data_IF_715905027190
#
_entry.id   IF_715905027190
#
_cell.length_a   1.000
_cell.length_b   1.000
_cell.length_c   1.000
_cell.angle_alpha   90.00
_cell.angle_beta   90.00
_cell.angle_gamma   90.00
#
_symmetry.space_group_name_H-M   'P 1'
#
loop_
_entity.id
_entity.type
_entity.pdbx_description
1 polymer ?
#
# COMPACT_ATOMS: atom_id res chain seq x y z
N UNK A 1 -4.97 -28.40 -15.21
CA UNK A 1 -4.80 -26.92 -15.42
C UNK A 1 -6.50 -27.07 -14.22
N UNK A 2 -6.30 -25.95 -13.43
CA UNK A 2 -7.66 -26.17 -12.25
C UNK A 2 -9.23 -25.54 -13.16
N UNK A 3 -10.45 -25.90 -13.09
CA UNK A 3 -12.02 -25.65 -13.64
C UNK A 3 -11.92 -24.39 -12.99
N UNK A 4 -12.12 -23.21 -13.64
CA UNK A 4 -12.43 -21.84 -12.97
C UNK A 4 -13.59 -21.17 -13.66
N UNK A 5 -14.41 -20.34 -13.47
CA UNK A 5 -15.35 -19.60 -14.32
C UNK A 5 -14.17 -18.05 -15.10
N UNK A 6 -13.26 -18.01 -15.24
CA UNK A 6 -12.47 -17.01 -15.66
C UNK A 6 -13.56 -16.59 -16.66
N UNK A 7 -13.77 -17.03 -17.53
CA UNK A 7 -14.23 -16.59 -18.80
C UNK A 7 -15.58 -15.92 -18.69
N UNK A 8 -16.41 -15.88 -17.64
CA UNK A 8 -17.59 -14.92 -16.65
C UNK A 8 -17.24 -13.96 -15.81
N UNK A 9 -15.93 -13.64 -15.88
CA UNK A 9 -15.63 -12.67 -14.46
C UNK A 9 -15.70 -11.27 -15.83
N UNK A 10 -16.28 -10.46 -14.86
CA UNK A 10 -16.14 -9.45 -15.56
C UNK A 10 -14.89 -8.44 -15.36
N UNK A 11 -14.36 -7.85 -16.46
CA UNK A 11 -13.25 -6.98 -15.75
C UNK A 11 -13.75 -5.48 -16.41
N UNK A 12 -13.08 -4.61 -15.34
CA UNK A 12 -13.60 -3.04 -14.61
C UNK A 12 -12.38 -2.17 -14.50
N UNK A 13 -12.24 -1.25 -14.97
CA UNK A 13 -11.55 -0.23 -15.28
C UNK A 13 -11.42 0.60 -13.29
N UNK A 14 -10.67 0.37 -12.55
CA UNK A 14 -10.34 0.74 -11.05
C UNK A 14 -9.43 2.04 -11.37
N UNK A 15 -9.31 3.09 -10.73
CA UNK A 15 -8.19 3.76 -10.51
C UNK A 15 -8.50 4.71 -9.25
N UNK A 16 -6.73 5.23 -9.03
CA UNK A 16 -6.84 6.05 -7.76
C UNK A 16 -5.40 6.82 -8.39
N UNK A 17 -4.43 7.63 -7.40
CA UNK A 17 -3.76 8.13 -7.63
C UNK A 17 -2.55 7.67 -6.76
N UNK A 18 -1.58 8.21 -7.36
CA UNK A 18 -0.45 8.26 -6.47
C UNK A 18 -0.18 8.83 -4.77
N UNK A 19 -0.67 8.20 -3.71
CA UNK A 19 -0.96 8.95 -2.20
C UNK A 19 0.48 9.43 -2.14
N UNK A 20 0.29 10.57 -1.51
CA UNK A 20 1.63 11.22 -0.97
C UNK A 20 1.67 10.30 0.55
N UNK A 21 3.10 10.70 1.15
CA UNK A 21 3.44 9.94 2.68
C UNK A 21 2.80 10.39 3.44
N UNK A 22 2.57 9.83 4.31
CA UNK A 22 1.36 10.49 5.53
C UNK A 22 2.79 10.69 6.88
N UNK A 23 2.93 11.67 7.35
CA UNK A 23 2.99 11.92 8.40
C UNK A 23 2.21 12.66 9.30
N UNK A 24 0.58 12.13 10.07
CA UNK A 24 -0.28 12.79 11.04
C UNK A 24 0.62 12.88 11.98
N UNK A 25 1.41 12.45 12.24
CA UNK A 25 2.12 12.91 13.82
C UNK A 25 3.25 12.33 13.29
N UNK A 26 4.73 13.71 14.16
CA UNK A 26 5.83 13.31 14.05
C UNK A 26 7.10 12.08 14.45
N UNK A 27 6.16 11.36 15.55
CA UNK A 27 6.70 10.32 16.29
C UNK A 27 5.91 8.62 15.69
N UNK A 28 6.46 7.34 15.45
CA UNK A 28 5.95 6.07 15.92
C UNK A 28 6.43 5.55 17.33
N UNK A 29 5.52 5.28 17.91
CA UNK A 29 6.10 4.36 18.82
C UNK A 29 6.12 3.26 19.33
N UNK A 30 7.62 2.89 19.02
CA UNK A 30 8.43 1.23 19.22
C UNK A 30 7.22 0.57 20.54
N UNK A 31 7.24 -0.43 20.21
CA UNK A 31 6.76 -2.12 20.93
C UNK A 31 7.61 -1.45 22.55
N UNK A 32 9.02 -0.72 22.82
CA UNK A 32 8.88 -0.04 24.12
C UNK A 32 8.81 0.73 24.35
N UNK A 33 7.29 2.09 24.00
CA UNK A 33 6.64 2.86 24.35
C UNK A 33 7.95 4.39 23.97
N UNK A 34 8.91 3.80 22.98
CA UNK A 34 9.98 5.09 22.39
C UNK A 34 9.72 5.76 21.57
N UNK A 35 9.36 6.84 21.01
CA UNK A 35 9.23 7.97 20.16
C UNK A 35 10.21 7.74 18.63
N UNK A 36 9.97 7.35 17.57
CA UNK A 36 10.76 6.88 16.40
C UNK A 36 10.50 7.94 15.34
N UNK A 37 10.99 8.89 14.51
CA UNK A 37 11.05 9.13 13.45
C UNK A 37 11.43 8.72 12.30
N UNK A 38 10.50 8.11 11.44
CA UNK A 38 10.63 7.03 10.66
C UNK A 38 9.81 7.26 9.23
N UNK A 39 10.45 7.06 7.71
CA UNK A 39 9.65 6.88 6.64
C UNK A 39 8.31 6.04 7.45
N UNK A 40 7.27 6.11 6.68
CA UNK A 40 6.05 5.28 6.87
C UNK A 40 5.02 4.58 5.32
N UNK A 41 3.96 5.27 5.24
CA UNK A 41 2.60 4.56 4.64
C UNK A 41 3.03 5.94 3.16
N UNK A 42 2.34 5.53 2.26
CA UNK A 42 2.53 6.22 0.81
C UNK A 42 3.73 6.40 0.24
N UNK A 43 3.46 7.10 -1.20
CA UNK A 43 4.59 7.64 -1.61
C UNK A 43 5.31 6.52 -2.61
N UNK A 44 6.23 6.67 -3.45
CA UNK A 44 7.16 6.19 -4.41
C UNK A 44 8.26 6.04 -3.33
N UNK A 45 8.51 4.89 -2.84
CA UNK A 45 9.73 3.94 -2.27
C UNK A 45 10.34 3.81 -3.50
N UNK A 46 11.88 4.36 -3.62
CA UNK A 46 12.37 4.30 -4.70
C UNK A 46 12.92 2.79 -4.06
N UNK A 47 13.80 2.60 -3.09
CA UNK A 47 14.99 1.47 -3.12
C UNK A 47 14.19 0.09 -1.61
N UNK A 48 12.93 0.52 -2.10
CA UNK A 48 11.97 -1.19 -1.37
C UNK A 48 10.87 -1.49 -2.24
N UNK A 49 11.08 -2.55 -2.94
CA UNK A 49 10.79 -3.44 -4.37
C UNK A 49 9.99 -4.88 -3.39
N UNK A 50 9.26 -4.95 -4.15
CA UNK A 50 8.55 -6.43 -3.88
C UNK A 50 9.53 -7.64 -4.76
N UNK A 51 9.97 -8.09 -3.68
CA UNK A 51 10.91 -9.18 -3.52
C UNK A 51 12.36 -8.97 -2.42
N UNK A 52 12.15 -7.38 -2.12
CA UNK A 52 13.14 -7.35 -1.00
C UNK A 52 12.52 -7.97 0.51
N UNK A 53 13.75 -8.11 1.51
CA UNK A 53 13.31 -8.44 2.32
C UNK A 53 12.60 -7.22 3.86
N UNK A 54 11.71 -7.70 4.35
CA UNK A 54 10.67 -7.30 4.63
C UNK A 54 10.81 -6.44 5.86
N UNK A 55 12.15 -7.32 6.20
CA UNK A 55 13.13 -7.07 7.57
C UNK A 55 14.12 -5.93 7.53
N UNK A 56 14.52 -5.39 8.65
CA UNK A 56 16.18 -4.76 8.31
C UNK A 56 16.17 -2.84 7.87
N UNK A 57 15.15 -2.50 7.47
CA UNK A 57 14.29 -1.39 7.28
C UNK A 57 14.76 -0.53 8.16
N UNK A 58 14.57 0.93 8.41
CA UNK A 58 14.58 1.98 9.54
C UNK A 58 13.66 2.73 9.31
N UNK A 59 11.90 1.94 8.85
CA UNK A 59 10.83 2.54 8.81
C UNK A 59 10.07 1.36 9.57
N UNK A 60 8.20 2.05 9.57
CA UNK A 60 7.46 1.49 10.19
C UNK A 60 6.55 1.42 8.99
N UNK A 61 5.86 0.48 8.68
CA UNK A 61 4.73 -0.05 7.39
C UNK A 61 5.22 0.90 6.37
N UNK A 62 6.15 0.35 5.69
CA UNK A 62 6.55 1.18 4.61
C UNK A 62 6.16 -0.02 3.36
N UNK A 63 5.65 0.97 2.60
CA UNK A 63 4.85 0.34 1.20
C UNK A 63 6.23 0.19 0.56
N UNK A 64 5.92 -1.06 -0.59
CA UNK A 64 7.55 -1.25 -1.75
C UNK A 64 6.93 -0.75 -2.78
N UNK A 65 7.35 -0.01 -3.73
CA UNK A 65 7.45 0.47 -4.82
C UNK A 65 6.61 1.81 -4.90
N UNK A 66 4.71 2.09 -5.52
CA UNK A 66 4.24 3.03 -5.84
C UNK A 66 2.81 2.91 -4.91
N UNK A 67 2.50 3.15 -4.16
CA UNK A 67 1.34 3.43 -3.37
C UNK A 67 0.30 4.19 -3.72
N UNK A 68 -0.98 3.97 -3.74
CA UNK A 68 -2.28 4.49 -4.80
C UNK A 68 -3.83 4.69 -3.40
N UNK A 69 -4.04 5.75 -3.54
CA UNK A 69 -5.62 5.95 -2.94
C UNK A 69 -6.28 6.73 -3.80
N UNK A 70 -7.58 6.45 -3.40
CA UNK A 70 -8.34 7.34 -3.85
C UNK A 70 -8.79 7.61 -3.02
N UNK A 71 -9.17 9.25 -2.92
CA UNK A 71 -9.37 10.40 -1.83
C UNK A 71 -11.14 10.38 -1.57
N UNK A 72 -11.54 10.03 -2.46
CA UNK A 72 -13.02 9.76 -2.29
C UNK A 72 -13.48 8.24 -1.57
N UNK A 73 -13.98 8.65 -0.63
CA UNK A 73 -13.71 7.08 0.11
C UNK A 73 -14.93 5.91 -0.21
N UNK A 74 -15.48 6.16 -1.16
CA UNK A 74 -16.00 5.54 -1.66
C UNK A 74 -15.60 4.47 -2.48
N UNK A 75 -15.13 5.77 -3.47
CA UNK A 75 -14.24 5.17 -4.77
C UNK A 75 -13.03 4.35 -3.86
N UNK A 76 -12.52 4.56 -2.95
CA UNK A 76 -11.61 4.15 -2.00
C UNK A 76 -11.66 2.55 -1.99
N UNK A 77 -12.81 2.53 -1.35
CA UNK A 77 -13.45 1.33 -1.21
C UNK A 77 -13.50 0.07 -2.81
N UNK A 78 -14.19 1.02 -3.07
CA UNK A 78 -14.31 -0.09 -4.77
C UNK A 78 -12.46 -0.30 -5.49
N UNK A 79 -11.95 0.70 -5.46
CA UNK A 79 -10.39 0.56 -5.10
C UNK A 79 -9.72 -0.95 -4.46
N UNK A 80 -10.16 -0.77 -3.30
CA UNK A 80 -9.51 -1.88 -2.39
C UNK A 80 -10.03 -3.26 -2.67
N UNK A 81 -11.41 -3.05 -2.83
CA UNK A 81 -11.93 -4.16 -3.51
C UNK A 81 -11.94 -5.05 -4.57
N UNK A 82 -11.66 -4.29 -5.66
CA UNK A 82 -11.52 -4.70 -6.82
C UNK A 82 -10.10 -4.93 -7.59
N UNK A 83 -9.07 -4.47 -7.18
CA UNK A 83 -8.23 -4.96 -7.47
C UNK A 83 -7.85 -5.99 -7.00
N UNK A 84 -6.90 -6.73 -7.71
CA UNK A 84 -6.24 -8.31 -7.74
C UNK A 84 -4.47 -8.00 -7.69
N UNK A 85 -3.76 -8.82 -7.09
CA UNK A 85 -2.11 -8.92 -7.42
C UNK A 85 -2.19 -9.96 -8.11
N UNK A 86 -1.33 -8.85 -9.81
CA UNK A 86 -1.50 -9.48 -10.91
C UNK A 86 -0.80 -8.84 -11.65
#
# INVERSE_FOLDING_TARGET
>A
MLKTNKDKLVMQSVQGKIKHPMAKFPYRISYLGEPRVLPATGGITYNVKVGDPAMGWAGDHVEPGVSIKNDNEAENGALNLLSCIG
#
